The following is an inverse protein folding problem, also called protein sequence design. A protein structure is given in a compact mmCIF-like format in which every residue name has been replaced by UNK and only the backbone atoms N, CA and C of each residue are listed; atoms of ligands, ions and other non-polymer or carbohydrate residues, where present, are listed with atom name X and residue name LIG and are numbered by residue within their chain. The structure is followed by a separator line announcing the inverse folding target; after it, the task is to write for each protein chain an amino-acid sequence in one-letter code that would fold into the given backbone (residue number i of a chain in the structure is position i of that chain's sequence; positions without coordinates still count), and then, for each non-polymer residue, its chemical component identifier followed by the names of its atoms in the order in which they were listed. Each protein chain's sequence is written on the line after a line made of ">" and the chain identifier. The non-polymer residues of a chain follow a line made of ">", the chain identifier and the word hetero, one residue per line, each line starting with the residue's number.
data_IF_626945280064
#
_entry.id   IF_626945280064
#
_cell.length_a   1.000
_cell.length_b   1.000
_cell.length_c   1.000
_cell.angle_alpha   90.00
_cell.angle_beta   90.00
_cell.angle_gamma   90.00
#
_symmetry.space_group_name_H-M   'P 1'
#
loop_
_entity.id
_entity.type
_entity.pdbx_description
1 polymer ?
#
# COMPACT_ATOMS: atom_id res chain seq x y z
N UNK A 1 5.53 -9.10 -11.94
CA UNK A 1 6.48 -8.72 -10.70
C UNK A 1 6.19 -7.41 -10.44
N UNK A 2 6.60 -7.42 -9.03
CA UNK A 2 6.67 -5.55 -8.26
C UNK A 2 7.85 -5.16 -9.28
N UNK A 3 7.53 -4.14 -10.02
CA UNK A 3 9.07 -3.37 -10.31
C UNK A 3 9.20 -2.52 -9.81
N UNK A 4 10.41 -2.46 -8.92
CA UNK A 4 11.03 -1.77 -7.83
C UNK A 4 9.93 -0.76 -7.07
N UNK A 5 10.55 -0.05 -6.15
CA UNK A 5 9.59 0.39 -4.87
C UNK A 5 10.81 2.09 -4.37
N UNK A 6 9.21 3.03 -4.41
CA UNK A 6 9.56 4.37 -4.59
C UNK A 6 9.45 4.78 -3.39
N UNK A 7 10.00 5.28 -2.13
CA UNK A 7 9.74 6.13 -1.44
C UNK A 7 9.80 7.33 -1.46
N UNK A 8 8.71 8.23 -1.51
CA UNK A 8 8.19 9.72 -1.83
C UNK A 8 8.25 10.38 0.13
N UNK A 9 9.36 10.98 0.72
CA UNK A 9 8.59 11.73 2.01
C UNK A 9 7.88 12.67 0.97
N UNK A 10 6.80 13.24 2.02
CA UNK A 10 5.50 14.29 1.59
C UNK A 10 5.91 15.40 1.80
N UNK A 11 7.08 15.52 3.03
CA UNK A 11 7.44 17.03 3.65
C UNK A 11 8.65 17.12 3.61
N UNK A 12 9.76 18.15 3.61
CA UNK A 12 11.11 18.29 3.42
C UNK A 12 11.44 18.38 5.13
N UNK A 13 12.55 18.78 4.85
CA UNK A 13 13.53 19.06 6.52
C UNK A 13 12.99 20.44 6.95
N UNK A 14 11.91 21.43 5.90
CA UNK A 14 11.38 22.10 6.86
C UNK A 14 10.37 22.40 6.75
N UNK A 15 9.48 21.11 7.09
CA UNK A 15 8.36 20.96 6.76
C UNK A 15 7.11 21.58 5.82
N UNK A 16 7.91 21.99 4.69
CA UNK A 16 7.02 22.11 2.96
C UNK A 16 6.91 21.22 2.75
N UNK A 17 5.45 20.67 1.96
CA UNK A 17 5.29 20.25 0.95
C UNK A 17 6.43 19.87 0.00
N UNK A 18 7.10 18.44 -0.23
CA UNK A 18 7.55 18.28 -1.49
C UNK A 18 6.82 18.38 -2.44
N UNK A 19 7.53 18.67 -3.62
CA UNK A 19 7.09 18.46 -5.12
C UNK A 19 7.04 17.60 -5.70
N UNK A 20 6.11 17.05 -6.44
CA UNK A 20 5.87 15.52 -6.86
C UNK A 20 6.44 15.95 -8.26
N UNK A 21 7.44 14.71 -8.32
CA UNK A 21 8.39 14.15 -9.65
C UNK A 21 7.67 13.89 -10.93
N UNK A 22 6.28 13.03 -10.36
CA UNK A 22 5.68 12.11 -11.40
C UNK A 22 3.97 12.22 -11.16
N UNK A 23 3.46 11.55 -12.04
CA UNK A 23 1.73 11.96 -12.05
C UNK A 23 1.84 10.55 -10.75
N UNK A 24 2.37 9.94 -10.41
CA UNK A 24 2.06 8.63 -9.10
C UNK A 24 2.38 9.65 -7.75
N UNK A 25 3.51 10.46 -8.09
CA UNK A 25 3.69 10.98 -6.56
C UNK A 25 2.75 12.08 -6.96
N UNK A 26 2.47 13.04 -7.42
CA UNK A 26 0.89 13.75 -7.43
C UNK A 26 -0.06 13.26 -7.40
N UNK A 27 -0.50 12.08 -7.63
CA UNK A 27 -1.24 10.93 -6.51
C UNK A 27 -1.13 10.60 -5.49
N UNK A 28 -0.20 10.54 -4.79
CA UNK A 28 0.10 10.31 -3.66
C UNK A 28 -0.13 11.25 -2.82
N UNK A 29 -0.40 12.97 -3.22
CA UNK A 29 -0.35 13.87 -2.54
C UNK A 29 -1.91 14.11 -2.26
N UNK A 30 -2.80 13.72 -3.34
CA UNK A 30 -4.00 14.19 -3.52
C UNK A 30 -5.00 13.24 -3.03
N UNK A 31 -4.08 11.54 -2.59
CA UNK A 31 -4.82 10.92 -1.83
C UNK A 31 -4.00 11.10 -0.35
N UNK A 32 -3.48 11.70 0.14
CA UNK A 32 -3.13 12.12 1.33
C UNK A 32 -4.02 12.88 1.91
N UNK A 33 -4.03 14.12 1.03
CA UNK A 33 -4.59 15.32 0.91
C UNK A 33 -6.27 14.95 1.37
N UNK A 34 -6.89 14.33 0.33
CA UNK A 34 -8.44 13.62 0.80
C UNK A 34 -8.72 12.80 1.87
N UNK A 35 -7.76 11.52 2.30
CA UNK A 35 -8.34 10.36 3.06
C UNK A 35 -7.14 10.17 4.63
N UNK A 36 -6.00 11.62 4.26
CA UNK A 36 -5.10 11.38 5.57
C UNK A 36 -4.56 12.74 6.26
N UNK A 37 -5.21 13.62 5.79
CA UNK A 37 -5.36 15.09 6.63
C UNK A 37 -6.07 15.32 7.67
N UNK A 38 -5.41 15.75 8.49
CA UNK A 38 -6.08 15.48 9.64
C UNK A 38 -5.65 14.27 10.79
N UNK A 39 -5.22 13.14 9.94
CA UNK A 39 -4.91 12.22 10.87
C UNK A 39 -4.24 12.67 12.13
N UNK A 40 -4.32 11.75 13.53
CA UNK A 40 -3.50 11.81 14.44
C UNK A 40 -2.25 11.60 14.38
N UNK A 41 -2.19 10.61 14.06
CA UNK A 41 -0.05 10.07 13.23
C UNK A 41 -0.39 10.66 12.47
N UNK A 42 1.48 11.65 12.51
CA UNK A 42 1.66 12.08 11.32
C UNK A 42 2.34 11.19 10.38
N UNK A 43 2.01 11.40 8.69
CA UNK A 43 2.08 10.65 8.25
C UNK A 43 3.41 11.05 7.17
N UNK A 44 4.58 10.83 7.49
CA UNK A 44 5.52 11.92 7.04
C UNK A 44 6.11 11.38 5.80
N UNK A 45 5.30 10.26 4.85
CA UNK A 45 5.78 9.79 3.72
C UNK A 45 5.17 8.83 2.83
N UNK A 46 5.43 8.33 1.69
CA UNK A 46 4.70 7.01 0.76
C UNK A 46 5.51 6.32 0.53
N UNK A 47 5.37 4.79 0.56
CA UNK A 47 5.92 4.31 -0.32
C UNK A 47 4.96 3.64 -1.76
N UNK A 48 5.28 3.33 -2.90
CA UNK A 48 4.92 3.35 -3.89
C UNK A 48 5.55 2.61 -4.73
N UNK A 49 4.56 1.50 -5.63
CA UNK A 49 5.12 0.30 -6.46
C UNK A 49 4.25 0.47 -7.68
N UNK A 50 4.58 0.12 -8.66
CA UNK A 50 3.67 -0.51 -9.54
C UNK A 50 3.84 -1.98 -10.01
N UNK A 51 2.57 -2.87 -10.11
CA UNK A 51 2.20 -4.23 -9.85
C UNK A 51 1.91 -4.61 -11.40
N UNK A 52 2.83 -4.84 -12.38
CA UNK A 52 1.82 -6.10 -13.37
C UNK A 52 1.87 -7.49 -13.25
N UNK A 53 0.73 -8.13 -13.08
CA UNK A 53 0.12 -9.14 -13.49
C UNK A 53 -0.10 -10.28 -14.27
N UNK A 54 0.56 -10.86 -14.11
CA UNK A 54 0.60 -12.13 -16.22
C UNK A 54 -0.91 -12.35 -16.02
N UNK A 55 -1.59 -13.23 -17.20
CA UNK A 55 -2.98 -13.82 -17.00
C UNK A 55 -2.86 -14.75 -16.71
N UNK A 56 -1.95 -15.54 -16.01
CA UNK A 56 -1.95 -16.33 -15.09
C UNK A 56 -1.18 -16.53 -13.70
N UNK A 57 -0.64 -15.36 -13.67
CA UNK A 57 0.24 -14.92 -12.19
C UNK A 57 -0.83 -14.80 -11.06
N UNK A 58 -0.45 -14.84 -9.81
CA UNK A 58 -1.16 -14.73 -8.88
C UNK A 58 -0.33 -13.82 -7.53
N UNK A 59 -0.85 -12.96 -6.93
CA UNK A 59 0.02 -12.30 -5.94
C UNK A 59 -0.96 -13.27 -4.75
N UNK A 60 0.05 -13.97 -4.12
CA UNK A 60 -0.47 -14.30 -2.70
C UNK A 60 -1.00 -13.40 -1.99
N UNK A 61 -1.92 -13.72 -0.62
CA UNK A 61 -2.41 -13.18 0.70
C UNK A 61 -1.00 -13.21 1.30
N UNK A 62 -0.82 -11.42 1.28
CA UNK A 62 0.38 -10.76 1.91
C UNK A 62 0.24 -9.96 2.72
N UNK A 63 0.53 -9.38 3.49
CA UNK A 63 0.54 -7.72 4.19
C UNK A 63 1.51 -7.27 3.75
N UNK A 64 1.35 -5.69 3.34
CA UNK A 64 2.26 -4.78 3.01
C UNK A 64 3.00 -4.24 4.00
N UNK A 65 4.37 -3.98 4.00
CA UNK A 65 5.52 -3.95 5.39
C UNK A 65 6.32 -3.21 4.75
N UNK A 66 7.37 -2.66 5.10
CA UNK A 66 8.86 -2.67 4.91
C UNK A 66 9.52 -3.93 5.09
N UNK A 67 9.62 -4.47 3.58
CA UNK A 67 10.26 -5.47 3.46
C UNK A 67 11.48 -5.77 3.83
N UNK A 68 12.59 -4.54 3.64
CA UNK A 68 13.82 -4.49 4.03
C UNK A 68 13.93 -4.70 5.97
N UNK A 69 13.20 -4.12 6.31
CA UNK A 69 13.51 -3.99 7.75
C UNK A 69 13.20 -5.17 8.73
N UNK A 70 11.90 -5.49 7.50
CA UNK A 70 11.33 -7.38 8.02
C UNK A 70 12.51 -8.24 7.76
N UNK A 71 13.24 -8.20 6.85
CA UNK A 71 14.41 -9.58 6.51
C UNK A 71 15.64 -9.05 7.29
N UNK A 72 15.77 -7.82 7.56
CA UNK A 72 16.91 -7.60 8.77
C UNK A 72 16.39 -7.48 9.86
N UNK A 73 15.59 -7.24 10.74
CA UNK A 73 15.53 -6.97 11.51
C UNK A 73 14.21 -8.53 12.13
N UNK A 74 13.96 -8.76 11.53
CA UNK A 74 12.80 -9.83 11.87
C UNK A 74 11.70 -9.28 12.17
N UNK A 75 10.81 -8.45 12.33
CA UNK A 75 10.05 -7.00 12.87
C UNK A 75 9.58 -6.71 11.73
N UNK A 76 8.09 -6.87 11.96
CA UNK A 76 6.92 -6.24 11.10
C UNK A 76 6.93 -5.02 11.07
N UNK A 77 6.96 -4.14 10.00
CA UNK A 77 6.74 -2.83 10.50
C UNK A 77 5.70 -2.28 9.08
N UNK A 78 4.21 -2.04 9.25
CA UNK A 78 3.26 -1.88 8.52
C UNK A 78 3.19 -0.51 8.16
N UNK A 79 2.64 0.27 7.16
CA UNK A 79 2.29 1.30 6.86
C UNK A 79 1.01 1.63 7.45
N UNK A 80 0.58 2.83 8.10
CA UNK A 80 -0.58 3.30 8.92
C UNK A 80 -1.59 2.86 7.89
N UNK A 81 -1.88 3.19 6.52
CA UNK A 81 -2.83 2.58 5.45
C UNK A 81 -1.89 2.07 4.04
N UNK A 82 -2.47 1.52 3.83
CA UNK A 82 -2.71 0.76 2.11
C UNK A 82 -3.39 1.30 1.30
N UNK A 83 -3.24 1.88 -0.30
CA UNK A 83 -4.19 2.05 -0.93
C UNK A 83 -3.90 1.07 -2.48
N UNK A 84 -5.07 0.56 -2.90
CA UNK A 84 -5.02 0.11 -4.32
C UNK A 84 -5.40 0.61 -5.66
N UNK A 85 -5.14 1.60 -6.51
CA UNK A 85 -5.10 2.38 -7.49
C UNK A 85 -5.33 1.19 -8.62
N UNK A 86 -6.37 0.99 -9.35
CA UNK A 86 -6.14 0.23 -10.46
C UNK A 86 -6.13 1.49 -11.80
N UNK A 87 -4.84 1.27 -12.56
CA UNK A 87 -4.73 1.82 -13.80
C UNK A 87 -5.43 1.10 -15.09
N UNK A 88 -6.10 -0.22 -15.16
CA UNK A 88 -6.47 -0.99 -15.55
C UNK A 88 -7.73 -1.47 -15.23
N UNK A 89 -9.21 -1.84 -16.03
CA UNK A 89 -10.37 -2.59 -15.58
C UNK A 89 -10.29 -3.58 -15.61
N UNK A 90 -9.24 -4.52 -16.18
CA UNK A 90 -8.92 -5.98 -16.80
C UNK A 90 -7.83 -6.36 -15.41
N UNK A 91 -8.17 -7.92 -15.01
CA UNK A 91 -7.04 -8.78 -14.07
C UNK A 91 -7.99 -9.37 -13.29
N UNK A 92 -7.59 -9.78 -12.08
CA UNK A 92 -8.40 -10.13 -10.75
C UNK A 92 -8.75 -9.12 -9.35
N UNK A 93 -9.16 -8.97 -9.10
CA UNK A 93 -9.52 -8.57 -7.42
C UNK A 93 -8.95 -8.20 -6.80
N UNK A 94 -8.81 -7.31 -6.18
CA UNK A 94 -8.01 -7.28 -4.50
C UNK A 94 -9.18 -7.69 -3.49
N UNK A 95 -8.57 -9.13 -2.86
CA UNK A 95 -9.74 -9.22 -1.71
C UNK A 95 -9.03 -8.65 -0.23
N UNK A 96 -9.69 -8.32 0.15
CA UNK A 96 -9.24 -7.80 1.82
C UNK A 96 -9.49 -8.55 3.05
N UNK A 97 -9.14 -9.00 3.81
CA UNK A 97 -10.03 -10.15 4.45
C UNK A 97 -9.21 -9.52 6.17
N UNK A 98 -10.42 -9.63 7.27
CA UNK A 98 -9.77 -8.91 8.53
C UNK A 98 -9.08 -10.02 9.23
N UNK A 99 -8.22 -10.55 8.63
CA UNK A 99 -6.80 -11.34 9.61
C UNK A 99 -5.49 -10.36 9.59
N UNK A 100 -5.15 -10.14 10.94
CA UNK A 100 -3.89 -9.37 11.63
C UNK A 100 -2.89 -10.60 11.64
N UNK A 101 -1.56 -9.69 11.80
CA UNK A 101 0.00 -10.69 12.14
C UNK A 101 0.29 -9.92 12.89
N UNK A 102 0.81 -10.79 14.39
CA UNK A 102 1.91 -10.19 14.89
C UNK A 102 3.32 -10.09 14.42
N UNK A 103 3.63 -11.34 13.81
CA UNK A 103 5.05 -11.51 13.11
C UNK A 103 5.51 -11.72 11.98
N UNK A 104 4.11 -11.88 11.35
CA UNK A 104 4.24 -12.01 9.87
C UNK A 104 3.60 -13.98 9.05
N UNK A 105 3.78 -14.63 10.29
CA UNK A 105 3.92 -16.37 10.11
C UNK A 105 2.61 -16.25 10.76
N UNK A 106 1.89 -15.80 11.84
CA UNK A 106 0.66 -16.19 12.05
C UNK A 106 -0.42 -15.28 11.75
N UNK A 107 -1.58 -15.55 11.49
CA UNK A 107 -2.69 -15.33 10.69
C UNK A 107 -3.97 -15.04 12.30
N UNK A 108 -4.59 -13.89 12.54
CA UNK A 108 -5.77 -13.80 13.53
C UNK A 108 -6.85 -13.29 13.27
N UNK A 109 -7.64 -13.85 12.81
CA UNK A 109 -8.22 -15.60 13.48
C UNK A 109 -7.53 -16.26 11.99
N UNK A 110 -7.00 -17.39 12.50
CA UNK A 110 -6.31 -18.35 11.82
C UNK A 110 -7.18 -18.34 10.33
N UNK A 111 -8.55 -18.52 10.51
CA UNK A 111 -9.71 -18.33 9.24
C UNK A 111 -9.84 -17.16 9.29
N UNK A 112 -10.16 -16.21 8.46
CA UNK A 112 -10.74 -14.70 8.00
C UNK A 112 -12.58 -15.19 8.32
N UNK A 113 -13.10 -14.06 9.04
CA UNK A 113 -14.37 -14.03 9.48
C UNK A 113 -15.18 -12.99 8.19
N UNK A 114 -14.45 -11.95 7.76
CA UNK A 114 -15.31 -10.96 7.01
C UNK A 114 -14.01 -11.00 5.91
N UNK A 115 -14.52 -10.68 4.60
CA UNK A 115 -13.98 -10.04 3.71
C UNK A 115 -14.69 -8.94 2.42
N UNK A 116 -13.75 -8.18 1.72
CA UNK A 116 -14.04 -7.09 1.22
C UNK A 116 -13.29 -7.29 -0.50
N UNK A 117 -14.19 -7.48 -1.61
CA UNK A 117 -13.73 -7.87 -2.64
C UNK A 117 -13.82 -6.34 -3.86
N UNK A 118 -12.91 -6.03 -4.21
CA UNK A 118 -12.63 -4.80 -5.05
C UNK A 118 -12.43 -5.48 -6.19
N UNK A 119 -13.09 -5.44 -7.42
CA UNK A 119 -12.75 -5.32 -8.44
C UNK A 119 -12.54 -4.21 -9.26
N UNK A 120 -11.28 -4.28 -10.57
CA UNK A 120 -10.61 -3.53 -10.90
C UNK A 120 -11.50 -2.39 -11.81
N UNK A 121 -11.46 -1.28 -11.72
CA UNK A 121 -11.93 -0.21 -12.40
C UNK A 121 -11.20 1.22 -12.63
N UNK A 122 -11.01 1.34 -13.77
CA UNK A 122 -9.88 2.43 -14.14
C UNK A 122 -9.96 3.79 -13.29
N UNK A 123 -9.09 4.40 -12.74
CA UNK A 123 -8.96 5.78 -11.79
C UNK A 123 -9.49 5.10 -10.38
N UNK A 124 -10.14 3.62 -10.08
CA UNK A 124 -10.61 3.93 -8.77
C UNK A 124 -9.59 3.28 -7.59
N UNK A 125 -9.53 3.56 -6.32
CA UNK A 125 -8.98 3.90 -5.50
C UNK A 125 -9.42 3.09 -4.37
#
# INVERSE_FOLDING_TARGET
>A
SKRNTWWLPLFDGTGQRTAPQSALEAAVHVIFERDFAGQQTPIVGAEWWIQGVQPAGQIGFHYDKDEAYASDHMTMRFPEVSTVTYLTGVGGPTLIVNQTTPDGNAEIPELPQLGYICHPQVNKH
#
